data_IF_223591588582
#
_entry.id   IF_223591588582
#
_cell.length_a   1.000
_cell.length_b   1.000
_cell.length_c   1.000
_cell.angle_alpha   90.00
_cell.angle_beta   90.00
_cell.angle_gamma   90.00
#
_symmetry.space_group_name_H-M   'P 1'
#
loop_
_entity.id
_entity.type
_entity.pdbx_description
1 polymer ?
#
# COMPACT_ATOMS: atom_id res chain seq x y z
N UNK A 1 -58.16 6.49 -1.86
CA UNK A 1 -56.68 7.69 -2.57
C UNK A 1 -55.78 7.10 -2.90
N UNK A 2 -55.69 7.59 -4.14
CA UNK A 2 -54.27 6.08 -5.01
C UNK A 2 -52.82 7.39 -4.86
N UNK A 3 -51.95 6.79 -4.30
CA UNK A 3 -50.82 7.56 -4.51
C UNK A 3 -50.11 7.39 -5.53
N UNK A 4 -50.07 8.17 -6.41
CA UNK A 4 -49.62 8.33 -7.62
C UNK A 4 -47.92 9.20 -7.70
N UNK A 5 -47.51 7.57 -7.95
CA UNK A 5 -45.80 7.86 -8.15
C UNK A 5 -45.20 7.84 -9.15
N UNK A 6 -45.03 9.24 -9.55
CA UNK A 6 -44.63 9.53 -10.54
C UNK A 6 -43.57 8.88 -11.48
N UNK A 7 -43.99 8.13 -12.74
CA UNK A 7 -43.29 7.22 -13.37
C UNK A 7 -42.29 7.77 -14.68
N UNK A 8 -41.12 8.26 -13.66
CA UNK A 8 -40.18 8.63 -14.73
C UNK A 8 -40.04 8.31 -15.89
N UNK A 9 -39.95 8.79 -17.08
CA UNK A 9 -40.35 8.26 -18.64
C UNK A 9 -38.53 7.77 -18.65
N UNK A 10 -38.61 6.88 -19.54
CA UNK A 10 -37.09 6.59 -20.23
C UNK A 10 -36.41 7.47 -20.80
N UNK A 11 -36.97 8.34 -21.45
CA UNK A 11 -36.40 9.61 -22.18
C UNK A 11 -36.00 10.77 -21.27
N UNK A 12 -36.76 11.07 -20.04
CA UNK A 12 -36.22 11.77 -18.89
C UNK A 12 -34.96 11.96 -18.42
N UNK A 13 -34.65 10.20 -18.06
CA UNK A 13 -33.32 9.59 -17.50
C UNK A 13 -32.71 9.85 -18.37
N UNK A 14 -32.24 9.89 -19.65
CA UNK A 14 -31.73 9.87 -20.60
C UNK A 14 -30.95 11.28 -20.90
N UNK A 15 -31.96 12.66 -20.73
CA UNK A 15 -32.00 13.64 -21.22
C UNK A 15 -30.86 14.60 -19.75
N UNK A 16 -30.95 14.05 -19.03
CA UNK A 16 -30.11 14.17 -17.45
C UNK A 16 -28.92 14.09 -17.81
N UNK A 17 -28.53 12.73 -18.33
CA UNK A 17 -27.13 12.05 -18.71
C UNK A 17 -26.36 13.53 -19.54
N UNK A 18 -27.20 13.63 -20.92
CA UNK A 18 -26.49 14.36 -21.89
C UNK A 18 -26.06 16.31 -21.22
N UNK A 19 -27.33 16.17 -20.25
CA UNK A 19 -26.86 17.72 -19.81
C UNK A 19 -25.66 18.16 -18.92
N UNK A 20 -25.41 16.66 -18.08
CA UNK A 20 -24.15 16.46 -17.19
C UNK A 20 -22.71 16.62 -17.67
N UNK A 21 -22.39 15.92 -18.55
CA UNK A 21 -21.50 15.31 -19.12
C UNK A 21 -21.34 13.69 -19.07
N UNK A 22 -22.12 12.86 -18.23
CA UNK A 22 -21.21 11.67 -17.61
C UNK A 22 -21.48 10.76 -18.77
N UNK A 23 -20.71 10.00 -19.45
CA UNK A 23 -20.46 9.69 -20.27
C UNK A 23 -20.62 7.92 -19.11
N UNK A 24 -21.22 7.29 -19.47
CA UNK A 24 -21.39 5.77 -19.15
C UNK A 24 -20.60 4.82 -20.54
N UNK A 25 -19.67 4.35 -20.01
CA UNK A 25 -18.39 3.59 -21.60
C UNK A 25 -19.34 2.46 -21.54
N UNK A 26 -20.52 1.74 -21.09
CA UNK A 26 -21.16 0.43 -21.31
C UNK A 26 -22.55 0.17 -21.97
N UNK A 27 -22.89 1.01 -22.82
CA UNK A 27 -24.19 1.06 -24.06
C UNK A 27 -24.06 1.55 -25.31
N UNK A 28 -23.71 0.85 -26.33
CA UNK A 28 -23.49 1.13 -27.48
C UNK A 28 -24.25 0.02 -28.59
N UNK A 29 -25.93 0.49 -28.63
CA UNK A 29 -26.81 -0.19 -29.17
C UNK A 29 -26.68 0.13 -30.66
N UNK A 30 -26.21 -0.56 -31.90
CA UNK A 30 -26.43 0.09 -32.93
C UNK A 30 -27.64 -0.52 -33.36
N UNK A 31 -28.40 0.54 -34.21
CA UNK A 31 -29.69 -0.01 -35.32
C UNK A 31 -30.08 0.60 -35.54
N UNK A 32 -29.36 0.68 -37.28
CA UNK A 32 -30.31 0.95 -38.33
C UNK A 32 -29.66 0.44 -39.70
N UNK A 33 -29.78 0.07 -40.73
CA UNK A 33 -29.72 -0.68 -41.52
C UNK A 33 -29.39 0.05 -43.06
N UNK A 34 -28.73 0.43 -43.89
CA UNK A 34 -28.35 1.32 -44.91
C UNK A 34 -27.16 0.68 -45.32
N UNK A 35 -26.99 0.74 -46.98
CA UNK A 35 -25.44 -0.20 -47.33
C UNK A 35 -24.91 0.68 -47.87
N UNK A 36 -23.36 0.06 -48.06
CA UNK A 36 -22.44 0.84 -49.16
C UNK A 36 -21.52 2.17 -48.46
N UNK A 37 -20.11 2.42 -47.83
CA UNK A 37 -19.62 2.85 -47.93
C UNK A 37 -17.85 2.58 -47.52
N UNK A 38 -16.95 1.86 -47.94
CA UNK A 38 -15.56 1.96 -48.11
C UNK A 38 -15.09 1.86 -46.25
N UNK A 39 -14.38 0.53 -46.39
CA UNK A 39 -12.77 0.58 -45.46
C UNK A 39 -12.72 1.52 -44.13
N UNK A 40 -13.58 1.59 -43.27
CA UNK A 40 -13.14 1.81 -41.78
C UNK A 40 -12.63 0.58 -41.23
N UNK A 41 -11.33 0.01 -41.30
CA UNK A 41 -10.76 -1.25 -40.32
C UNK A 41 -11.03 -0.82 -38.97
N UNK A 42 -11.88 -1.58 -38.31
CA UNK A 42 -12.62 -1.24 -36.84
C UNK A 42 -11.27 -2.28 -36.25
N UNK A 43 -10.25 -1.62 -36.10
CA UNK A 43 -9.13 -1.84 -35.01
C UNK A 43 -9.28 -1.96 -34.09
N UNK A 44 -9.81 -3.48 -33.39
CA UNK A 44 -9.88 -3.77 -32.01
C UNK A 44 -8.33 -3.44 -30.93
N UNK A 45 -8.36 -2.12 -30.34
CA UNK A 45 -6.99 -1.97 -29.54
C UNK A 45 -6.51 -2.60 -28.42
N UNK A 46 -6.15 -3.99 -28.99
CA UNK A 46 -5.88 -4.33 -27.73
C UNK A 46 -5.05 -3.91 -26.50
N UNK A 47 -5.76 -3.43 -25.08
CA UNK A 47 -5.40 -3.05 -24.00
C UNK A 47 -3.86 -3.92 -23.55
N UNK A 48 -2.45 -3.52 -23.40
CA UNK A 48 -1.72 -4.14 -22.70
C UNK A 48 -1.97 -4.70 -21.69
N UNK A 49 -1.54 -5.62 -21.28
CA UNK A 49 -1.73 -6.21 -19.36
C UNK A 49 -0.77 -4.43 -19.00
N UNK A 50 -1.18 -4.62 -17.76
CA UNK A 50 -0.66 -3.23 -16.89
C UNK A 50 0.50 -3.88 -16.55
N UNK A 51 1.84 -3.06 -16.53
CA UNK A 51 3.14 -3.02 -16.19
C UNK A 51 3.50 -3.25 -14.33
N UNK A 52 3.21 -3.95 -14.04
CA UNK A 52 3.54 -3.98 -12.30
C UNK A 52 4.94 -3.95 -11.64
N UNK A 53 5.27 -2.72 -10.92
CA UNK A 53 6.36 -2.54 -10.20
C UNK A 53 6.18 -3.00 -8.92
N UNK A 54 7.51 -3.52 -8.70
CA UNK A 54 7.41 -4.38 -6.96
C UNK A 54 7.70 -3.01 -6.26
N UNK A 55 7.31 -3.02 -5.29
CA UNK A 55 7.58 -1.77 -4.16
C UNK A 55 8.45 -1.66 -3.35
N UNK A 56 8.97 -0.35 -3.39
CA UNK A 56 10.09 -0.11 -2.76
C UNK A 56 10.10 -0.84 -1.29
N UNK A 57 11.53 -1.64 -1.00
CA UNK A 57 11.77 -1.88 0.07
C UNK A 57 13.04 -1.03 1.16
N UNK A 58 12.36 -0.84 2.43
CA UNK A 58 12.82 -0.30 3.52
C UNK A 58 13.06 -0.96 4.59
N UNK A 59 14.58 -0.78 5.01
CA UNK A 59 15.37 -1.14 6.27
C UNK A 59 14.75 -0.41 7.71
N UNK A 60 14.52 -1.37 8.33
CA UNK A 60 14.05 -1.26 9.81
C UNK A 60 15.65 -1.29 10.61
N UNK A 61 15.69 0.50 11.34
CA UNK A 61 17.35 0.12 11.70
C UNK A 61 17.19 0.45 13.05
N UNK A 62 17.41 -0.34 14.03
CA UNK A 62 17.52 0.12 15.58
C UNK A 62 19.29 0.89 16.09
N UNK A 63 18.71 2.17 16.48
CA UNK A 63 19.99 2.97 16.62
C UNK A 63 20.77 2.65 18.10
N UNK A 64 22.01 2.76 18.51
CA UNK A 64 22.79 2.60 19.47
C UNK A 64 22.46 3.80 20.55
N UNK A 65 22.21 3.24 22.20
CA UNK A 65 21.81 4.34 23.20
C UNK A 65 22.52 3.73 24.06
N UNK A 66 22.83 4.38 25.82
CA UNK A 66 23.65 4.23 26.76
C UNK A 66 23.02 3.56 27.74
N UNK A 67 21.45 3.69 27.57
CA UNK A 67 20.88 3.58 28.52
C UNK A 67 19.40 2.35 28.21
N UNK A 68 19.63 1.99 27.13
CA UNK A 68 19.06 0.53 26.78
C UNK A 68 19.51 -0.92 27.30
N UNK A 69 18.88 -1.69 27.79
CA UNK A 69 19.65 -2.91 28.43
C UNK A 69 19.59 -3.37 27.15
N UNK A 70 20.98 -4.18 26.91
CA UNK A 70 21.16 -5.51 25.55
C UNK A 70 20.38 -6.59 25.35
N UNK A 71 19.41 -7.23 26.92
CA UNK A 71 18.72 -8.33 26.83
C UNK A 71 17.01 -7.38 25.88
N UNK A 72 16.58 -6.30 26.55
CA UNK A 72 15.75 -5.71 25.77
C UNK A 72 15.40 -5.84 24.64
N UNK A 73 16.68 -5.45 23.72
CA UNK A 73 17.51 -5.61 22.38
C UNK A 73 16.79 -6.68 21.61
N UNK A 74 17.41 -7.65 22.33
CA UNK A 74 17.20 -9.10 21.83
C UNK A 74 15.98 -9.31 22.08
N UNK A 75 15.13 -9.10 23.07
CA UNK A 75 13.19 -9.24 23.21
C UNK A 75 12.70 -8.95 22.33
N UNK A 76 13.58 -7.33 21.71
CA UNK A 76 12.50 -6.67 20.64
C UNK A 76 12.63 -7.35 19.63
N UNK A 77 14.09 -7.77 18.89
CA UNK A 77 14.51 -8.41 18.29
C UNK A 77 13.58 -10.08 17.54
N UNK A 78 13.43 -10.67 19.00
CA UNK A 78 12.87 -11.80 18.72
C UNK A 78 10.83 -11.64 18.40
N UNK A 79 10.56 -10.53 19.39
CA UNK A 79 8.97 -10.54 19.53
C UNK A 79 8.72 -9.66 17.66
N UNK A 80 9.06 -8.80 17.37
CA UNK A 80 8.99 -8.07 16.23
C UNK A 80 9.44 -8.02 15.21
N UNK A 81 10.65 -9.17 14.99
CA UNK A 81 11.35 -9.53 13.91
C UNK A 81 11.45 -10.87 13.41
N UNK A 82 11.19 -11.86 14.43
CA UNK A 82 11.19 -13.10 14.37
C UNK A 82 12.18 -13.71 14.47
N UNK A 83 13.67 -13.35 15.17
CA UNK A 83 14.95 -13.48 15.47
C UNK A 83 14.50 -15.04 16.53
N UNK A 84 15.68 -15.94 16.09
CA UNK A 84 16.42 -16.77 17.37
C UNK A 84 17.18 -15.69 18.17
N UNK A 85 17.69 -16.59 19.43
CA UNK A 85 18.33 -15.98 20.14
C UNK A 85 19.62 -15.48 19.53
N UNK A 86 20.24 -16.42 18.74
CA UNK A 86 21.81 -16.24 17.79
C UNK A 86 22.08 -14.83 17.05
N UNK A 87 20.79 -15.02 16.28
CA UNK A 87 20.40 -14.01 15.11
C UNK A 87 20.15 -12.36 16.09
N UNK A 88 19.65 -12.60 17.00
CA UNK A 88 19.19 -11.50 18.13
C UNK A 88 20.59 -10.72 18.57
N UNK A 89 21.05 -12.09 19.03
CA UNK A 89 22.53 -10.96 20.12
C UNK A 89 23.60 -10.87 18.87
N UNK A 90 23.37 -11.37 17.58
CA UNK A 90 24.34 -10.73 16.44
C UNK A 90 23.74 -9.22 16.27
N UNK A 91 23.17 -8.98 15.79
CA UNK A 91 22.18 -8.12 15.47
C UNK A 91 22.28 -6.96 16.66
N UNK A 92 21.79 -7.14 17.70
CA UNK A 92 22.10 -5.87 19.11
C UNK A 92 23.46 -6.06 19.37
N UNK A 93 24.57 -6.85 19.25
CA UNK A 93 26.14 -6.59 18.96
C UNK A 93 26.59 -5.80 17.70
N UNK A 94 25.77 -6.10 16.90
CA UNK A 94 26.43 -4.84 15.64
C UNK A 94 25.51 -3.68 16.10
N UNK A 95 24.48 -3.40 16.48
CA UNK A 95 24.13 -2.07 16.80
C UNK A 95 24.97 -1.24 17.92
N UNK A 96 25.37 -2.24 18.93
CA UNK A 96 25.95 -1.84 20.24
C UNK A 96 27.72 -1.20 19.76
N UNK A 97 28.15 -1.95 18.62
CA UNK A 97 29.80 -1.86 18.50
C UNK A 97 29.86 -0.82 17.15
N UNK A 98 28.02 -1.06 16.26
CA UNK A 98 28.61 0.08 15.05
C UNK A 98 27.86 0.91 15.06
N UNK A 99 26.66 1.22 15.93
CA UNK A 99 26.27 2.50 15.92
C UNK A 99 24.93 2.30 15.73
N UNK A 100 24.67 1.48 14.83
CA UNK A 100 23.51 1.31 14.61
C UNK A 100 22.93 -0.39 13.75
N UNK A 101 21.82 -0.78 13.66
CA UNK A 101 22.17 -2.25 12.52
C UNK A 101 20.31 -2.45 12.30
N UNK A 102 20.76 -3.60 11.81
CA UNK A 102 19.28 -3.80 10.65
C UNK A 102 18.84 -4.80 11.14
N UNK A 103 17.49 -4.82 11.56
CA UNK A 103 16.43 -5.88 12.37
C UNK A 103 15.77 -6.07 10.88
N UNK A 104 15.09 -6.17 10.38
CA UNK A 104 14.68 -6.36 8.99
C UNK A 104 14.29 -5.83 7.86
N UNK A 105 13.77 -5.99 6.65
CA UNK A 105 13.59 -5.23 5.54
C UNK A 105 12.06 -5.75 5.07
N UNK A 106 11.60 -4.87 4.46
CA UNK A 106 9.78 -4.67 4.44
C UNK A 106 9.64 -3.64 3.15
N UNK A 107 8.59 -4.22 2.70
CA UNK A 107 7.50 -2.33 2.56
C UNK A 107 7.41 -1.61 3.43
N UNK A 108 7.42 -0.34 2.42
CA UNK A 108 7.63 1.07 3.05
C UNK A 108 6.25 0.72 4.42
N UNK A 109 4.74 0.45 4.04
CA UNK A 109 3.74 0.42 5.22
C UNK A 109 3.61 -0.72 6.51
N UNK A 110 4.56 -1.73 6.20
CA UNK A 110 5.20 -3.12 6.84
C UNK A 110 6.04 -2.20 8.01
N UNK A 111 7.24 -1.45 7.17
CA UNK A 111 8.56 -0.88 7.62
C UNK A 111 7.94 0.01 8.91
N UNK A 112 7.20 1.07 8.49
CA UNK A 112 7.14 2.30 9.05
C UNK A 112 6.12 1.60 10.29
N UNK A 113 4.74 0.46 10.50
CA UNK A 113 4.30 -0.51 11.41
C UNK A 113 4.93 -0.47 12.71
N UNK A 114 6.51 -1.53 12.10
CA UNK A 114 7.20 -1.84 12.80
C UNK A 114 8.18 -1.59 14.02
N UNK A 115 8.88 -0.07 13.49
CA UNK A 115 9.04 0.91 14.00
C UNK A 115 8.81 1.76 14.74
N UNK A 116 7.73 1.55 14.50
CA UNK A 116 6.62 2.57 15.31
C UNK A 116 6.19 1.46 16.62
N UNK A 117 5.90 0.08 16.38
CA UNK A 117 5.45 -0.48 17.45
C UNK A 117 6.70 -0.84 18.45
N UNK A 118 8.14 -0.95 17.71
CA UNK A 118 9.30 -0.76 18.72
C UNK A 118 9.68 0.56 19.45
N UNK A 119 9.06 1.12 18.99
CA UNK A 119 9.97 2.76 19.54
C UNK A 119 8.56 2.95 20.89
N UNK A 120 6.83 2.32 20.48
CA UNK A 120 6.15 2.54 21.80
C UNK A 120 6.37 1.65 22.34
N UNK A 121 7.04 0.76 22.06
CA UNK A 121 7.16 -0.58 23.09
C UNK A 121 8.39 -0.09 24.61
N UNK A 122 9.46 0.34 23.61
CA UNK A 122 10.27 1.01 24.66
C UNK A 122 9.69 2.29 24.92
N UNK A 123 9.54 3.14 24.81
CA UNK A 123 8.65 4.03 25.65
C UNK A 123 8.08 3.75 26.91
N UNK A 124 7.29 2.90 26.12
CA UNK A 124 6.29 1.74 27.47
C UNK A 124 7.14 1.24 28.53
N UNK A 125 8.13 0.87 28.22
CA UNK A 125 9.24 0.26 29.17
C UNK A 125 10.48 1.32 29.36
N UNK A 126 10.10 2.62 29.32
CA UNK A 126 10.95 3.73 29.56
C UNK A 126 12.28 3.31 29.20
N UNK A 127 12.87 3.12 28.06
CA UNK A 127 14.19 2.93 26.77
C UNK A 127 13.61 4.15 26.19
N UNK A 128 15.06 4.72 25.92
CA UNK A 128 15.56 5.74 25.01
C UNK A 128 15.61 5.19 23.43
N UNK A 129 15.61 3.50 23.36
CA UNK A 129 16.06 2.73 21.99
C UNK A 129 14.76 3.65 20.95
N UNK A 130 16.15 3.81 20.07
CA UNK A 130 15.19 4.45 18.71
C UNK A 130 15.09 3.38 17.66
N UNK A 131 14.11 3.24 16.74
CA UNK A 131 13.91 2.35 15.49
C UNK A 131 13.05 3.22 14.63
N UNK A 132 13.94 3.45 13.36
CA UNK A 132 13.93 3.80 12.44
C UNK A 132 13.73 3.40 10.82
N UNK A 133 12.87 3.95 10.13
CA UNK A 133 13.02 2.94 8.47
C UNK A 133 14.15 4.02 7.60
N UNK A 134 14.93 3.28 6.54
CA UNK A 134 15.72 3.83 5.72
C UNK A 134 15.35 3.15 4.47
N UNK A 135 15.92 4.22 3.02
CA UNK A 135 15.39 3.60 2.06
C UNK A 135 16.63 2.23 1.70
N UNK A 136 16.08 1.10 1.21
CA UNK A 136 16.84 0.37 0.95
C UNK A 136 17.10 0.30 -1.08
N UNK A 137 18.27 0.72 -1.34
CA UNK A 137 18.50 0.89 -2.64
C UNK A 137 18.61 -0.21 -3.22
#
# INVERSE_FOLDING_TARGET
>A
MPNNKRQMCLSDVKNSFYQSGIVDWHMSPRLSNEPDHEGDSDIAVQTAPPELKRPPMYAVVLMNDDYTPMEFVIEILQQYFAMNLDQATQVMLTVHYEGKGIAGVYPRDIAETKANQVNNCARSQGHPLLCQIEPKN
#
